data_IF_247356720010
#
_entry.id   IF_247356720010
#
_cell.length_a   1.000
_cell.length_b   1.000
_cell.length_c   1.000
_cell.angle_alpha   90.00
_cell.angle_beta   90.00
_cell.angle_gamma   90.00
#
_symmetry.space_group_name_H-M   'P 1'
#
loop_
_entity.id
_entity.type
_entity.pdbx_description
1 polymer ?
#
# COMPACT_ATOMS: atom_id res chain seq x y z
N UNK A 1 29.91 56.11 20.04
CA UNK A 1 29.19 55.35 21.28
C UNK A 1 27.88 54.66 21.23
N UNK A 2 27.45 53.55 20.61
CA UNK A 2 27.11 52.45 20.38
C UNK A 2 26.33 51.47 21.68
N UNK A 3 25.15 51.88 22.00
CA UNK A 3 24.68 50.28 23.27
C UNK A 3 23.96 49.66 22.44
N UNK A 4 24.29 48.65 22.79
CA UNK A 4 23.71 47.72 22.04
C UNK A 4 23.09 46.72 23.10
N UNK A 5 21.46 46.85 22.95
CA UNK A 5 21.02 46.14 24.02
C UNK A 5 20.62 44.43 23.62
N UNK A 6 21.36 43.83 24.75
CA UNK A 6 20.88 42.33 24.69
C UNK A 6 19.74 41.81 25.48
N UNK A 7 18.41 41.48 24.97
CA UNK A 7 17.79 41.08 25.42
C UNK A 7 17.55 39.58 26.06
N UNK A 8 17.73 39.33 27.13
CA UNK A 8 17.78 38.79 28.22
C UNK A 8 16.27 37.74 28.34
N UNK A 9 16.27 36.61 28.11
CA UNK A 9 15.62 35.82 28.39
C UNK A 9 14.95 35.43 30.17
N UNK A 10 14.19 36.24 30.19
CA UNK A 10 13.96 35.73 31.98
C UNK A 10 12.72 34.13 31.42
N UNK A 11 13.43 32.99 32.33
CA UNK A 11 12.71 32.22 32.78
C UNK A 11 12.02 32.23 33.93
N UNK A 12 10.75 32.28 34.12
CA UNK A 12 10.04 32.77 35.49
C UNK A 12 9.13 31.06 35.77
N UNK A 13 10.32 29.96 36.76
CA UNK A 13 9.49 29.30 37.10
C UNK A 13 8.46 29.34 38.01
N UNK A 14 7.10 29.40 37.51
CA UNK A 14 5.97 29.74 38.41
C UNK A 14 4.99 27.95 38.53
N UNK A 15 5.26 27.45 39.71
CA UNK A 15 4.46 26.35 40.24
C UNK A 15 2.96 26.98 40.52
N UNK A 16 2.16 26.53 39.80
CA UNK A 16 0.59 26.82 39.85
C UNK A 16 -0.20 26.01 38.98
N UNK A 17 -0.68 25.07 39.74
CA UNK A 17 -1.57 24.29 39.30
C UNK A 17 -2.81 25.12 39.47
N UNK A 18 -3.16 26.16 38.34
CA UNK A 18 -4.19 25.51 38.38
C UNK A 18 -4.89 25.73 36.97
N UNK A 19 -5.50 24.44 36.40
CA UNK A 19 -6.28 24.85 34.85
C UNK A 19 -7.09 25.79 34.78
N UNK A 20 -6.83 27.02 34.63
CA UNK A 20 -7.96 27.95 34.01
C UNK A 20 -8.08 27.47 32.71
N UNK A 21 -9.62 25.97 32.98
CA UNK A 21 -10.38 25.91 32.00
C UNK A 21 -10.93 27.62 31.94
N UNK A 22 -10.81 28.09 30.88
CA UNK A 22 -12.17 29.14 30.67
C UNK A 22 -13.09 28.74 30.56
N UNK A 23 -13.90 29.10 31.30
CA UNK A 23 -15.00 28.64 30.81
C UNK A 23 -16.33 28.78 29.34
N UNK A 24 -16.17 27.72 29.04
CA UNK A 24 -17.04 27.73 27.10
C UNK A 24 -18.47 28.57 27.93
N UNK A 25 -18.91 29.32 27.07
CA UNK A 25 -20.07 29.39 27.23
C UNK A 25 -21.37 28.38 27.10
N UNK A 26 -22.31 27.76 27.41
CA UNK A 26 -22.99 27.06 26.98
C UNK A 26 -22.53 26.43 25.31
N UNK A 27 -22.86 25.02 25.70
CA UNK A 27 -21.89 24.33 24.09
C UNK A 27 -23.00 24.56 23.05
N UNK A 28 -22.54 24.27 21.93
CA UNK A 28 -22.82 25.03 20.51
C UNK A 28 -23.06 23.34 19.60
N UNK A 29 -23.42 23.26 18.65
CA UNK A 29 -23.52 22.33 17.78
C UNK A 29 -22.46 22.80 15.97
N UNK A 30 -21.74 21.83 16.04
CA UNK A 30 -21.16 21.47 14.67
C UNK A 30 -21.12 20.58 13.85
N UNK A 31 -21.63 21.05 12.53
CA UNK A 31 -22.04 20.27 11.26
C UNK A 31 -21.33 20.71 10.96
N UNK A 32 -20.60 19.47 10.20
CA UNK A 32 -19.38 19.02 9.14
C UNK A 32 -19.90 18.16 7.68
N UNK A 33 -19.98 18.71 7.17
CA UNK A 33 -20.15 18.17 5.46
C UNK A 33 -19.14 17.94 4.44
N UNK A 34 -19.24 16.75 3.74
CA UNK A 34 -17.94 16.91 2.51
C UNK A 34 -19.12 16.70 1.51
N UNK A 35 -18.14 17.42 0.65
CA UNK A 35 -18.46 17.73 -0.90
C UNK A 35 -17.24 17.33 -2.15
N UNK A 36 -16.93 15.30 -2.33
CA UNK A 36 -16.02 14.78 -2.93
C UNK A 36 -16.50 14.85 -4.17
N UNK A 37 -15.24 15.24 -4.43
CA UNK A 37 -15.29 15.75 -6.62
C UNK A 37 -14.51 14.51 -7.29
N UNK A 38 -14.77 14.04 -8.50
CA UNK A 38 -13.51 13.26 -9.05
C UNK A 38 -14.07 11.73 -8.98
N UNK A 39 -13.38 10.35 -10.13
CA UNK A 39 -13.94 9.68 -10.37
C UNK A 39 -13.92 8.39 -9.44
N UNK A 40 -12.78 8.45 -8.34
CA UNK A 40 -11.98 7.32 -7.76
C UNK A 40 -12.30 8.08 -6.02
N UNK A 41 -13.58 7.91 -5.59
CA UNK A 41 -13.79 8.64 -4.08
C UNK A 41 -13.41 7.75 -3.25
N UNK A 42 -12.76 8.34 -2.26
CA UNK A 42 -12.89 7.02 -0.76
C UNK A 42 -13.87 6.00 -0.49
N UNK A 43 -14.21 5.09 -0.78
CA UNK A 43 -15.80 4.41 -0.81
C UNK A 43 -15.75 4.32 0.72
N UNK A 44 -14.54 4.53 1.84
CA UNK A 44 -14.56 4.13 2.86
C UNK A 44 -14.69 5.12 3.89
N UNK A 45 -15.10 6.84 2.95
CA UNK A 45 -15.46 7.79 3.69
C UNK A 45 -14.18 8.31 4.46
N UNK A 46 -14.74 9.33 5.23
CA UNK A 46 -13.65 10.40 5.94
C UNK A 46 -13.81 10.12 7.91
N UNK A 47 -13.02 10.38 7.79
CA UNK A 47 -12.67 10.81 9.88
C UNK A 47 -12.58 11.96 10.14
N UNK A 48 -13.50 12.57 10.80
CA UNK A 48 -13.31 13.96 11.19
C UNK A 48 -13.53 13.73 13.52
N UNK A 49 -12.39 15.16 13.30
CA UNK A 49 -12.13 14.90 14.92
C UNK A 49 -12.20 16.74 15.16
N UNK A 50 -12.87 16.57 16.54
CA UNK A 50 -12.62 17.91 17.10
C UNK A 50 -11.06 17.73 18.37
N UNK A 51 -10.18 18.63 18.17
CA UNK A 51 -9.44 18.95 18.56
C UNK A 51 -8.24 17.55 19.27
N UNK A 52 -8.82 17.12 20.29
CA UNK A 52 -7.85 15.26 20.68
C UNK A 52 -8.93 14.29 20.74
N UNK A 53 -10.26 14.67 20.64
CA UNK A 53 -11.52 14.10 21.05
C UNK A 53 -11.49 12.85 19.97
N UNK A 54 -12.68 11.56 19.96
CA UNK A 54 -12.63 10.73 19.42
C UNK A 54 -13.31 11.30 17.88
N UNK A 55 -12.99 10.33 16.93
CA UNK A 55 -13.05 10.62 15.32
C UNK A 55 -14.46 10.13 14.97
N UNK A 56 -14.93 10.94 14.18
CA UNK A 56 -16.50 10.92 13.99
C UNK A 56 -16.29 10.21 12.36
N UNK A 57 -17.31 9.23 12.34
CA UNK A 57 -17.36 9.06 10.28
C UNK A 57 -18.02 9.90 9.67
N UNK A 58 -17.44 10.41 8.62
CA UNK A 58 -18.17 11.17 7.46
C UNK A 58 -17.99 10.49 6.35
N UNK A 59 -19.22 10.26 5.62
CA UNK A 59 -19.51 9.74 4.30
C UNK A 59 -19.02 10.61 3.09
N UNK A 60 -18.82 10.20 2.05
CA UNK A 60 -18.32 11.31 0.82
C UNK A 60 -19.67 11.65 0.50
N UNK A 61 -19.43 13.06 0.55
CA UNK A 61 -21.11 14.13 0.23
C UNK A 61 -21.56 13.42 1.35
N UNK A 62 -21.16 13.39 2.47
CA UNK A 62 -22.38 13.36 3.71
C UNK A 62 -22.54 14.00 4.59
N UNK A 63 -22.74 13.83 5.70
CA UNK A 63 -22.26 15.30 7.04
C UNK A 63 -22.48 14.12 8.32
N UNK A 64 -21.68 14.59 9.39
CA UNK A 64 -21.88 14.39 10.19
C UNK A 64 -21.88 15.42 11.57
N UNK A 65 -22.40 15.59 12.68
CA UNK A 65 -22.67 16.35 13.96
C UNK A 65 -22.09 16.24 15.05
N UNK A 66 -21.13 16.80 15.48
CA UNK A 66 -20.70 17.16 16.83
C UNK A 66 -21.93 17.78 17.87
N UNK A 67 -22.49 17.56 18.61
CA UNK A 67 -23.76 17.77 19.43
C UNK A 67 -22.74 18.08 20.46
N UNK A 68 -23.83 19.50 21.58
CA UNK A 68 -23.09 19.88 22.69
C UNK A 68 -21.57 20.13 22.84
N UNK A 69 -20.85 20.08 21.51
CA UNK A 69 -19.44 20.84 21.78
C UNK A 69 -19.05 21.96 22.26
N UNK A 70 -18.00 22.15 23.00
CA UNK A 70 -17.67 23.09 24.03
C UNK A 70 -17.78 24.72 22.76
N UNK A 71 -18.62 25.78 23.34
CA UNK A 71 -18.28 27.24 22.92
C UNK A 71 -16.49 27.77 22.53
N UNK A 72 -16.33 27.94 21.41
CA UNK A 72 -14.65 28.77 20.84
C UNK A 72 -14.16 28.09 19.95
N UNK A 73 -13.51 28.70 20.03
CA UNK A 73 -12.30 27.78 18.84
C UNK A 73 -11.73 26.58 18.61
N UNK A 74 -11.81 25.71 17.79
CA UNK A 74 -11.10 24.43 17.96
C UNK A 74 -10.72 24.04 16.87
N UNK A 75 -9.77 22.82 16.65
CA UNK A 75 -8.96 22.36 15.97
C UNK A 75 -10.12 20.95 15.25
N UNK A 76 -10.27 21.59 13.66
CA UNK A 76 -11.26 20.43 13.45
C UNK A 76 -10.00 19.28 12.28
N UNK A 77 -9.96 18.05 13.26
CA UNK A 77 -9.01 17.21 12.07
C UNK A 77 -9.81 16.74 11.25
N UNK A 78 -9.29 16.22 9.92
CA UNK A 78 -9.66 15.16 8.64
C UNK A 78 -8.72 14.58 8.76
N UNK A 79 -9.33 12.94 8.56
CA UNK A 79 -8.51 12.03 8.94
C UNK A 79 -8.86 10.75 7.88
N UNK A 80 -8.43 10.14 7.39
CA UNK A 80 -8.97 8.59 6.31
C UNK A 80 -9.27 9.17 5.35
N UNK A 81 -8.69 9.91 4.97
CA UNK A 81 -8.47 10.08 3.16
C UNK A 81 -7.41 9.94 2.40
N UNK A 82 -7.80 8.73 1.59
CA UNK A 82 -6.97 7.92 0.74
C UNK A 82 -5.94 8.97 -0.09
N UNK A 83 -4.90 8.46 -0.48
CA UNK A 83 -3.52 8.76 -0.84
C UNK A 83 -4.31 10.07 -2.73
N UNK A 84 -5.51 9.56 -3.12
CA UNK A 84 -5.14 10.00 -4.22
C UNK A 84 -6.59 11.23 -4.15
N UNK A 85 -6.91 11.75 -2.76
CA UNK A 85 -7.79 12.50 -2.63
C UNK A 85 -6.98 13.83 -1.94
N UNK A 86 -7.63 14.90 -1.91
CA UNK A 86 -6.81 16.59 -1.38
C UNK A 86 -7.86 17.06 -0.83
N UNK A 87 -7.76 17.50 0.53
CA UNK A 87 -8.55 18.32 1.00
C UNK A 87 -8.17 19.64 0.85
N UNK A 88 -8.93 20.57 0.01
CA UNK A 88 -8.92 21.73 -0.34
C UNK A 88 -8.44 22.36 0.58
N UNK A 89 -8.26 22.76 1.87
CA UNK A 89 -7.82 23.83 3.05
C UNK A 89 -7.01 22.93 3.85
N UNK A 90 -6.40 21.77 3.16
CA UNK A 90 -5.83 20.70 4.46
C UNK A 90 -6.51 20.07 4.81
N UNK A 91 -5.85 19.18 6.15
CA UNK A 91 -6.42 18.18 6.65
C UNK A 91 -6.57 18.56 8.17
N UNK A 92 -6.01 19.95 8.68
CA UNK A 92 -6.42 20.26 10.22
C UNK A 92 -6.59 21.82 9.36
N UNK A 93 -8.17 22.25 10.14
CA UNK A 93 -8.52 23.75 10.44
C UNK A 93 -8.85 24.16 11.46
N UNK A 94 -9.08 25.57 11.69
CA UNK A 94 -9.77 26.20 12.61
C UNK A 94 -10.89 26.34 12.66
N UNK A 95 -12.02 25.98 13.57
CA UNK A 95 -13.47 26.68 13.36
C UNK A 95 -13.65 26.82 14.74
N UNK A 96 -14.32 28.32 14.52
CA UNK A 96 -15.02 28.66 15.97
C UNK A 96 -16.75 28.11 16.30
N UNK A 97 -16.97 27.75 17.31
CA UNK A 97 -18.52 26.89 17.80
C UNK A 97 -19.06 27.86 18.54
N UNK A 98 -20.08 28.47 17.91
CA UNK A 98 -20.96 29.51 18.87
C UNK A 98 -21.66 28.78 19.83
N UNK A 99 -21.87 29.88 21.04
CA UNK A 99 -22.31 29.60 22.12
C UNK A 99 -24.43 29.38 21.48
N UNK A 100 -24.52 28.15 21.96
CA UNK A 100 -25.96 27.98 22.40
C UNK A 100 -26.60 27.95 20.70
N UNK A 101 -25.44 28.10 19.93
CA UNK A 101 -26.05 28.01 17.92
C UNK A 101 -25.14 26.79 17.52
N UNK A 102 -25.61 26.86 16.14
CA UNK A 102 -24.53 25.37 15.18
C UNK A 102 -23.46 26.73 14.04
N UNK A 103 -22.54 26.12 14.21
CA UNK A 103 -21.17 26.33 13.08
C UNK A 103 -22.06 25.00 11.97
N UNK A 104 -21.39 26.07 10.85
CA UNK A 104 -21.48 25.02 9.91
C UNK A 104 -19.62 24.93 8.77
N UNK A 105 -19.34 23.74 8.47
CA UNK A 105 -18.30 23.40 7.65
C UNK A 105 -18.22 22.66 6.71
N UNK A 106 -18.12 23.09 5.55
CA UNK A 106 -18.17 22.45 4.70
C UNK A 106 -16.64 21.92 3.83
N UNK A 107 -16.37 20.50 3.99
CA UNK A 107 -15.13 20.29 3.47
C UNK A 107 -14.59 19.64 1.93
N UNK A 108 -14.06 20.67 0.71
CA UNK A 108 -14.19 20.32 -0.37
C UNK A 108 -12.86 19.80 -0.48
N UNK A 109 -13.50 18.32 -1.22
CA UNK A 109 -12.65 17.32 -1.05
C UNK A 109 -12.69 16.69 -2.66
N UNK A 110 -11.33 16.62 -3.43
CA UNK A 110 -11.27 16.28 -4.43
C UNK A 110 -10.27 15.18 -4.84
N UNK A 111 -10.74 14.15 -5.55
CA UNK A 111 -10.11 12.87 -5.73
C UNK A 111 -9.86 12.81 -7.38
N UNK A 112 -8.65 12.08 -7.33
CA UNK A 112 -8.38 11.56 -8.97
C UNK A 112 -8.07 10.46 -9.19
N UNK A 113 -8.06 9.68 -9.67
CA UNK A 113 -7.82 8.19 -10.69
C UNK A 113 -6.80 7.92 -9.67
N UNK A 114 -6.77 6.68 -8.91
CA UNK A 114 -5.71 5.48 -8.18
C UNK A 114 -4.85 5.33 -9.49
N UNK A 115 -3.75 5.39 -9.64
CA UNK A 115 -2.94 4.50 -10.34
C UNK A 115 -1.89 2.93 -9.94
N UNK A 116 -2.72 2.03 -10.96
CA UNK A 116 -1.76 0.64 -10.87
C UNK A 116 -0.18 0.34 -11.49
N UNK A 117 0.53 0.26 -11.58
CA UNK A 117 1.68 -0.43 -12.27
C UNK A 117 1.31 -2.29 -12.32
N UNK A 118 1.60 -3.04 -13.91
CA UNK A 118 1.68 -4.21 -14.14
C UNK A 118 2.55 -4.61 -15.12
N UNK A 119 2.57 -6.01 -14.94
CA UNK A 119 3.53 -6.50 -16.29
C UNK A 119 2.75 -6.73 -17.68
N UNK A 120 2.30 -6.56 -18.78
CA UNK A 120 1.78 -6.84 -19.78
C UNK A 120 2.56 -7.09 -20.85
N UNK A 121 1.65 -8.11 -21.96
CA UNK A 121 2.80 -9.14 -22.94
C UNK A 121 2.08 -8.71 -23.95
N UNK A 122 2.63 -8.19 -25.01
CA UNK A 122 2.61 -7.24 -26.06
C UNK A 122 3.77 -7.68 -27.14
N UNK A 123 3.19 -8.15 -28.20
CA UNK A 123 4.02 -9.05 -29.55
C UNK A 123 5.25 -9.75 -28.84
N UNK A 124 4.44 -10.60 -27.95
CA UNK A 124 5.23 -11.58 -27.20
C UNK A 124 6.59 -11.50 -26.78
N UNK A 125 6.39 -10.06 -26.42
CA UNK A 125 7.47 -9.74 -24.83
C UNK A 125 6.63 -9.10 -23.79
N UNK A 126 7.38 -9.18 -22.89
CA UNK A 126 6.31 -8.62 -21.42
C UNK A 126 7.14 -7.35 -21.28
N UNK A 127 6.55 -6.23 -20.61
CA UNK A 127 6.93 -4.84 -20.27
C UNK A 127 6.16 -4.33 -19.20
N UNK A 128 6.54 -3.64 -18.51
CA UNK A 128 6.24 -2.67 -17.54
C UNK A 128 4.71 -2.13 -18.13
N UNK A 129 4.01 -1.77 -17.56
CA UNK A 129 3.14 -0.87 -17.96
C UNK A 129 2.10 -0.06 -16.25
N UNK A 130 1.43 1.19 -16.66
CA UNK A 130 0.87 1.68 -15.44
C UNK A 130 -0.58 2.01 -16.29
N UNK A 131 -1.60 2.08 -15.29
CA UNK A 131 -2.92 2.59 -15.79
C UNK A 131 -3.54 3.06 -14.42
N UNK A 132 -5.13 3.69 -14.83
CA UNK A 132 -5.86 4.03 -13.92
C UNK A 132 -6.73 3.40 -13.42
N UNK A 133 -7.21 3.66 -12.04
CA UNK A 133 -7.99 2.44 -11.26
C UNK A 133 -9.53 1.99 -12.05
N UNK A 134 -9.70 2.91 -12.94
CA UNK A 134 -10.73 2.49 -14.21
C UNK A 134 -10.51 1.97 -15.58
N UNK A 135 -9.18 2.35 -15.69
CA UNK A 135 -8.55 1.36 -16.74
C UNK A 135 -8.33 1.94 -17.89
N UNK A 136 -8.47 3.53 -17.76
CA UNK A 136 -8.38 4.33 -19.08
C UNK A 136 -6.52 4.52 -18.43
N UNK A 137 -5.84 5.46 -19.25
CA UNK A 137 -4.29 6.26 -19.18
C UNK A 137 -3.17 4.96 -19.62
N UNK A 138 -3.70 3.99 -19.86
CA UNK A 138 -2.78 2.84 -19.82
C UNK A 138 -1.58 3.67 -20.57
N UNK A 139 -0.70 3.11 -20.08
CA UNK A 139 0.96 3.65 -20.66
C UNK A 139 2.34 2.67 -20.05
N UNK A 140 2.53 2.01 -21.73
CA UNK A 140 3.73 1.32 -21.72
C UNK A 140 4.84 2.24 -21.01
N UNK A 141 5.93 1.66 -20.23
CA UNK A 141 6.60 2.57 -19.62
C UNK A 141 8.16 1.99 -20.38
N UNK A 142 7.83 0.21 -20.01
CA UNK A 142 9.67 -0.55 -20.83
C UNK A 142 9.22 -0.69 -22.28
N UNK A 143 10.84 -1.23 -22.73
CA UNK A 143 10.40 -1.25 -24.28
C UNK A 143 11.33 -2.45 -24.91
N UNK A 144 11.30 -2.85 -25.63
CA UNK A 144 12.63 -3.69 -25.89
C UNK A 144 12.05 -5.17 -26.13
N UNK A 145 13.32 -5.82 -26.35
CA UNK A 145 12.52 -7.41 -27.09
C UNK A 145 13.34 -8.10 -25.83
N UNK A 146 13.57 -7.80 -24.20
CA UNK A 146 13.70 -8.21 -22.82
C UNK A 146 12.46 -8.39 -22.28
N UNK A 147 12.67 -9.49 -21.51
CA UNK A 147 11.55 -9.49 -20.64
C UNK A 147 11.72 -8.41 -19.56
N UNK A 148 10.46 -7.79 -18.77
CA UNK A 148 10.26 -6.55 -17.80
C UNK A 148 9.10 -7.03 -16.75
N UNK A 149 9.69 -7.67 -15.52
CA UNK A 149 8.25 -8.04 -14.96
C UNK A 149 8.48 -7.55 -13.77
N UNK A 150 7.59 -8.25 -12.91
CA UNK A 150 7.16 -8.31 -11.56
C UNK A 150 7.71 -6.76 -10.56
N UNK A 151 6.86 -5.25 -11.59
CA UNK A 151 7.31 -4.57 -10.84
C UNK A 151 6.57 -4.13 -9.15
N UNK A 152 7.03 -3.13 -8.69
CA UNK A 152 6.99 -2.69 -7.29
C UNK A 152 7.56 -1.07 -7.48
N UNK A 153 5.82 -0.34 -6.60
CA UNK A 153 5.95 0.85 -6.53
C UNK A 153 6.69 1.44 -5.14
N UNK A 154 7.78 2.21 -5.52
CA UNK A 154 8.23 2.68 -3.96
C UNK A 154 6.92 3.55 -3.16
N UNK A 155 7.45 3.55 -2.02
CA UNK A 155 6.16 3.80 -0.96
C UNK A 155 5.77 5.40 -1.25
N UNK A 156 6.83 6.18 -1.49
CA UNK A 156 6.66 7.43 -2.02
C UNK A 156 6.08 7.66 -4.01
N UNK A 157 5.64 6.75 -3.91
CA UNK A 157 5.32 6.64 -5.44
C UNK A 157 5.93 7.08 -6.67
N UNK A 158 7.25 7.43 -6.47
CA UNK A 158 7.87 8.62 -7.58
C UNK A 158 9.12 7.20 -8.19
N UNK A 159 9.26 6.00 -7.64
CA UNK A 159 9.76 5.52 -8.72
C UNK A 159 8.97 3.91 -9.04
N UNK A 160 9.96 2.75 -9.91
CA UNK A 160 9.10 1.35 -10.07
C UNK A 160 10.34 0.91 -10.29
N UNK A 161 10.33 -0.49 -8.86
CA UNK A 161 11.76 -1.35 -9.16
C UNK A 161 11.07 -2.85 -9.93
N UNK A 162 11.57 -3.05 -10.86
CA UNK A 162 11.20 -4.60 -11.85
C UNK A 162 12.53 -5.47 -11.73
N UNK A 163 11.87 -6.20 -12.42
CA UNK A 163 13.12 -7.25 -12.90
C UNK A 163 13.32 -7.48 -14.50
N UNK A 164 14.31 -7.13 -14.92
CA UNK A 164 14.90 -7.20 -16.31
C UNK A 164 15.90 -7.88 -16.69
N UNK A 165 15.71 -8.91 -17.63
CA UNK A 165 16.66 -9.59 -18.87
C UNK A 165 17.31 -9.07 -19.47
N UNK A 166 17.29 -7.55 -19.92
CA UNK A 166 18.26 -7.06 -20.66
C UNK A 166 19.57 -7.06 -20.44
N UNK A 167 20.32 -7.61 -19.50
CA UNK A 167 21.56 -7.87 -19.81
C UNK A 167 22.15 -8.91 -19.38
N UNK A 168 21.40 -9.89 -20.12
CA UNK A 168 21.65 -11.41 -20.48
C UNK A 168 20.85 -12.59 -19.57
N UNK A 169 20.83 -12.10 -18.19
CA UNK A 169 19.96 -12.62 -17.12
C UNK A 169 19.19 -12.00 -16.36
N UNK A 170 18.59 -12.76 -15.39
CA UNK A 170 17.36 -11.66 -14.74
C UNK A 170 18.34 -10.75 -13.79
N UNK A 171 18.09 -9.17 -13.50
CA UNK A 171 18.49 -8.22 -12.96
C UNK A 171 17.59 -7.27 -12.31
N UNK A 172 17.86 -6.40 -11.19
CA UNK A 172 16.80 -5.83 -11.00
C UNK A 172 16.91 -4.01 -11.46
N UNK A 173 16.07 -3.76 -11.84
CA UNK A 173 15.64 -2.17 -11.94
C UNK A 173 14.84 -1.31 -11.17
N UNK A 174 15.47 0.04 -11.36
CA UNK A 174 14.43 1.09 -11.36
C UNK A 174 13.86 2.07 -11.88
N UNK A 175 12.56 2.50 -12.62
CA UNK A 175 12.72 3.48 -13.34
C UNK A 175 11.76 4.76 -12.63
N UNK A 176 11.82 5.69 -13.23
CA UNK A 176 10.71 7.03 -12.50
C UNK A 176 9.29 6.19 -12.97
N UNK A 177 8.07 6.93 -12.16
CA UNK A 177 6.97 6.64 -12.11
C UNK A 177 6.47 7.06 -13.55
N UNK A 178 7.05 8.17 -14.72
CA UNK A 178 6.72 8.26 -15.96
C UNK A 178 7.52 7.12 -16.83
N UNK A 179 8.74 6.17 -16.23
CA UNK A 179 9.17 5.64 -17.41
C UNK A 179 10.30 6.14 -17.58
N UNK A 180 10.83 7.26 -17.25
CA UNK A 180 12.24 7.85 -17.80
C UNK A 180 13.41 7.12 -16.48
N UNK A 181 14.79 7.64 -16.83
CA UNK A 181 15.68 7.52 -15.74
C UNK A 181 16.00 5.87 -15.48
N UNK A 182 16.08 4.89 -15.86
CA UNK A 182 16.30 3.72 -15.90
C UNK A 182 17.56 3.59 -14.91
N UNK A 183 17.93 2.79 -14.13
CA UNK A 183 18.66 2.64 -13.20
C UNK A 183 18.87 0.89 -12.97
N UNK A 184 19.72 0.06 -13.10
CA UNK A 184 20.29 -1.06 -12.81
C UNK A 184 20.67 -0.97 -11.33
N UNK A 185 20.07 -1.71 -10.41
CA UNK A 185 20.65 -2.04 -8.65
C UNK A 185 21.56 -3.52 -8.42
N UNK A 186 21.02 -4.54 -9.63
CA UNK A 186 21.91 -5.65 -9.11
C UNK A 186 22.63 -5.60 -10.72
N UNK A 187 23.77 -6.71 -10.11
CA UNK A 187 24.62 -6.89 -11.64
C UNK A 187 25.49 -8.53 -10.66
N UNK A 188 24.63 -9.20 -10.77
CA UNK A 188 25.34 -10.83 -10.28
C UNK A 188 25.25 -11.78 -11.36
N UNK A 189 26.12 -12.48 -11.41
CA UNK A 189 26.07 -13.72 -12.78
C UNK A 189 25.13 -14.32 -12.95
N UNK A 190 24.17 -14.61 -11.37
CA UNK A 190 22.43 -15.77 -11.30
C UNK A 190 21.77 -13.99 -11.21
N UNK A 191 20.53 -15.08 -10.95
CA UNK A 191 19.08 -13.99 -11.10
C UNK A 191 18.86 -13.87 -10.34
N UNK A 192 18.17 -11.91 -10.05
CA UNK A 192 17.76 -11.06 -9.20
C UNK A 192 16.49 -10.56 -9.70
N UNK A 193 15.26 -11.15 -8.59
CA UNK A 193 14.15 -10.92 -8.78
C UNK A 193 13.33 -10.41 -8.20
N UNK A 194 11.71 -10.61 -8.23
CA UNK A 194 10.58 -9.94 -7.42
C UNK A 194 11.11 -9.04 -6.20
N UNK A 195 11.45 -7.53 -6.91
CA UNK A 195 11.64 -6.61 -5.69
C UNK A 195 10.73 -6.16 -4.64
N UNK A 196 10.73 -5.66 -3.81
CA UNK A 196 9.68 -5.46 -2.92
C UNK A 196 10.24 -4.57 -1.86
N UNK A 197 10.10 -3.15 -1.77
CA UNK A 197 10.15 -2.14 -1.32
C UNK A 197 10.30 -2.02 0.25
N UNK A 198 10.77 -1.56 1.06
CA UNK A 198 10.40 -0.94 2.13
C UNK A 198 9.75 -0.14 2.93
N UNK A 199 8.60 -0.28 3.62
CA UNK A 199 8.16 0.87 3.88
C UNK A 199 9.05 2.48 4.36
N UNK A 200 9.74 2.64 4.71
CA UNK A 200 10.55 3.81 4.94
C UNK A 200 11.21 4.52 3.57
N UNK A 201 10.89 3.55 2.26
CA UNK A 201 11.79 3.58 1.01
C UNK A 201 13.35 3.05 1.10
N UNK A 202 13.82 2.67 2.31
CA UNK A 202 15.39 2.54 2.49
C UNK A 202 15.88 1.36 1.85
N UNK A 203 15.33 0.30 1.82
CA UNK A 203 15.72 -0.95 1.21
C UNK A 203 14.69 -2.02 0.22
N UNK A 204 15.44 -2.61 -0.34
CA UNK A 204 14.76 -3.67 -1.47
C UNK A 204 15.18 -4.41 -0.98
N UNK A 205 13.65 -6.15 -0.58
CA UNK A 205 13.94 -6.94 -0.58
C UNK A 205 13.89 -8.07 -1.53
N UNK A 206 14.45 -8.68 -1.77
CA UNK A 206 14.28 -9.97 -3.14
C UNK A 206 14.60 -10.97 -3.29
N UNK A 207 14.48 -11.32 -4.63
CA UNK A 207 14.77 -13.12 -4.40
C UNK A 207 16.39 -12.89 -5.36
N UNK A 208 16.85 -14.74 -4.89
CA UNK A 208 18.74 -14.45 -5.65
C UNK A 208 18.87 -15.59 -5.81
N UNK A 209 19.40 -16.16 -6.59
CA UNK A 209 20.12 -17.64 -6.70
C UNK A 209 21.53 -17.66 -6.59
N UNK A 210 21.99 -16.39 -6.36
CA UNK A 210 23.32 -15.76 -5.80
C UNK A 210 24.23 -16.86 -4.41
N UNK A 211 23.84 -17.70 -3.59
CA UNK A 211 24.31 -18.36 -2.92
C UNK A 211 24.63 -19.77 -3.26
N UNK A 212 24.64 -19.59 -4.80
CA UNK A 212 24.87 -21.19 -5.71
C UNK A 212 23.99 -22.21 -5.35
N UNK A 213 24.20 -23.28 -6.28
CA UNK A 213 23.01 -24.42 -5.96
C UNK A 213 22.20 -23.91 -6.77
N UNK A 214 20.66 -25.04 -6.47
CA UNK A 214 19.61 -24.65 -7.32
C UNK A 214 18.77 -23.93 -6.15
N UNK A 215 19.30 -23.62 -5.04
CA UNK A 215 17.99 -22.72 -3.86
C UNK A 215 18.13 -21.47 -4.34
N UNK A 216 16.87 -20.69 -4.46
CA UNK A 216 16.58 -19.69 -4.32
C UNK A 216 15.78 -19.29 -3.26
N UNK A 217 16.78 -17.64 -2.48
CA UNK A 217 16.58 -16.94 -1.49
C UNK A 217 16.05 -15.68 -1.10
N UNK A 218 15.88 -15.10 -0.06
CA UNK A 218 15.11 -13.67 0.16
C UNK A 218 16.15 -13.30 0.59
N UNK A 219 16.91 -11.76 -0.05
CA UNK A 219 17.64 -11.22 0.31
C UNK A 219 17.43 -9.46 0.21
N UNK A 220 18.23 -8.75 1.13
CA UNK A 220 18.18 -7.41 0.85
C UNK A 220 19.11 -6.57 0.90
N UNK A 221 18.55 -5.48 0.57
CA UNK A 221 20.03 -4.10 0.01
C UNK A 221 19.59 -3.31 0.08
N UNK A 222 20.66 -2.20 0.15
CA UNK A 222 19.72 -0.84 0.44
C UNK A 222 19.83 -0.26 -1.07
N UNK A 223 18.68 1.12 -1.52
CA UNK A 223 18.43 1.19 -2.41
C UNK A 223 19.74 1.52 -3.78
N UNK A 224 20.51 1.77 -3.55
CA UNK A 224 21.69 1.86 -4.15
C UNK A 224 22.45 0.66 -4.52
N UNK A 225 21.80 -0.78 -4.28
CA UNK A 225 22.38 -1.80 -4.86
C UNK A 225 23.16 -2.11 -3.77
N UNK A 226 24.10 -1.45 -2.30
CA UNK A 226 24.98 -1.79 -1.47
C UNK A 226 24.22 -2.79 -0.89
N UNK A 227 25.00 -3.18 0.42
CA UNK A 227 24.93 -3.79 1.81
C UNK A 227 24.02 -5.21 1.21
N UNK A 228 24.42 -5.69 0.13
CA UNK A 228 23.44 -7.43 0.18
C UNK A 228 23.67 -7.95 1.73
N UNK A 229 22.57 -8.37 1.71
CA UNK A 229 22.34 -9.43 2.57
C UNK A 229 21.68 -10.64 2.62
N UNK A 230 22.08 -11.66 3.04
CA UNK A 230 21.08 -12.86 2.80
C UNK A 230 20.13 -12.55 3.98
N UNK A 231 18.99 -13.11 4.00
CA UNK A 231 18.25 -13.40 4.70
C UNK A 231 17.44 -14.80 5.57
N UNK A 232 17.15 -15.56 4.23
CA UNK A 232 16.83 -16.84 4.39
C UNK A 232 18.12 -18.18 3.91
N UNK A 233 17.85 -19.20 4.54
CA UNK A 233 19.12 -20.15 4.06
C UNK A 233 18.31 -21.74 4.18
N UNK A 234 17.26 -21.99 3.32
CA UNK A 234 16.77 -23.09 3.25
C UNK A 234 17.22 -23.71 2.01
N UNK A 235 16.93 -24.91 2.13
CA UNK A 235 17.31 -25.88 0.67
C UNK A 235 16.26 -26.25 -0.08
N UNK A 236 15.45 -24.93 -0.03
CA UNK A 236 14.18 -25.23 -0.78
C UNK A 236 13.91 -23.28 -1.85
N UNK A 237 12.81 -23.47 -2.63
CA UNK A 237 12.79 -22.26 -3.10
C UNK A 237 12.13 -21.45 -1.77
N UNK A 238 12.30 -20.09 -1.88
CA UNK A 238 12.33 -19.12 -0.84
C UNK A 238 11.62 -17.65 -2.58
N UNK A 239 10.56 -17.43 -2.27
CA UNK A 239 10.01 -16.85 -3.44
C UNK A 239 8.94 -15.17 -2.69
N UNK A 240 8.97 -14.55 -3.39
CA UNK A 240 7.92 -13.34 -3.52
C UNK A 240 7.64 -12.43 -2.07
N UNK A 241 8.93 -11.76 -1.60
CA UNK A 241 8.96 -11.19 -0.30
C UNK A 241 7.92 -9.72 -0.14
N UNK A 242 7.80 -9.68 0.45
CA UNK A 242 6.63 -8.27 1.19
C UNK A 242 6.88 -7.91 2.40
N UNK A 243 7.41 -6.53 2.46
CA UNK A 243 7.20 -5.90 4.50
C UNK A 243 5.66 -6.05 4.61
N UNK A 244 6.01 -5.99 5.80
CA UNK A 244 4.95 -5.38 6.60
C UNK A 244 4.64 -3.45 6.67
N UNK A 245 3.47 -3.11 6.95
CA UNK A 245 3.30 -1.97 6.89
C UNK A 245 4.35 -0.94 7.95
N UNK A 246 4.98 -1.60 8.80
CA UNK A 246 5.93 -1.12 10.03
C UNK A 246 6.80 -1.58 9.60
N UNK A 247 7.52 -1.72 8.95
CA UNK A 247 8.95 -2.11 8.48
C UNK A 247 9.36 -3.43 9.08
N UNK A 248 8.63 -3.53 9.81
CA UNK A 248 9.18 -5.04 11.36
C UNK A 248 9.38 -6.17 10.56
N UNK A 249 8.42 -6.57 9.64
CA UNK A 249 8.78 -8.45 9.10
C UNK A 249 8.62 -8.02 7.85
N UNK A 250 8.90 -9.25 7.00
CA UNK A 250 8.55 -9.72 5.79
C UNK A 250 7.59 -11.40 6.27
N UNK A 251 7.25 -11.17 5.02
CA UNK A 251 6.02 -12.07 4.73
C UNK A 251 6.68 -12.99 3.27
N UNK A 252 6.66 -13.94 2.75
CA UNK A 252 7.43 -14.74 1.42
C UNK A 252 7.06 -16.23 1.77
N UNK A 253 6.85 -16.56 0.27
CA UNK A 253 6.57 -17.88 0.00
C UNK A 253 7.83 -18.83 0.11
N UNK A 254 7.25 -19.86 1.26
CA UNK A 254 8.70 -20.68 0.81
C UNK A 254 7.96 -22.41 0.69
N UNK A 255 8.79 -22.88 0.19
CA UNK A 255 8.80 -24.72 -0.39
C UNK A 255 9.54 -25.47 0.95
N UNK A 256 9.86 -25.23 1.91
CA UNK A 256 10.64 -26.07 2.38
C UNK A 256 9.84 -26.76 3.23
N UNK A 257 8.56 -27.00 3.39
CA UNK A 257 8.10 -28.28 3.94
C UNK A 257 7.39 -28.72 2.84
N UNK A 258 7.69 -29.03 1.61
CA UNK A 258 7.60 -29.66 0.07
C UNK A 258 5.97 -28.93 -0.33
N UNK A 259 5.44 -27.94 -0.05
CA UNK A 259 4.77 -27.49 -0.99
C UNK A 259 4.63 -26.00 -0.67
N UNK A 260 4.01 -24.70 -1.39
CA UNK A 260 4.66 -23.81 -1.31
C UNK A 260 3.70 -23.23 -0.15
N UNK A 261 4.09 -22.57 1.11
CA UNK A 261 3.34 -22.27 1.77
C UNK A 261 3.87 -20.58 2.30
N UNK A 262 3.18 -19.45 2.88
CA UNK A 262 3.48 -18.10 3.68
C UNK A 262 4.12 -18.41 5.19
N UNK A 263 5.03 -17.82 4.98
CA UNK A 263 6.01 -17.44 5.61
C UNK A 263 6.19 -15.87 6.21
N UNK A 264 6.58 -16.17 7.92
CA UNK A 264 6.61 -14.72 8.18
C UNK A 264 8.08 -14.43 8.91
N UNK A 265 9.08 -13.65 9.05
CA UNK A 265 10.34 -13.86 9.66
C UNK A 265 9.95 -12.14 9.47
N UNK A 266 11.53 -11.83 10.73
CA UNK A 266 11.82 -10.39 11.09
C UNK A 266 12.62 -9.42 10.46
N UNK A 267 12.53 -8.47 10.02
CA UNK A 267 13.26 -7.86 8.63
C UNK A 267 14.99 -8.37 8.66
N UNK A 268 15.26 -8.51 9.67
CA UNK A 268 17.12 -8.87 9.56
C UNK A 268 16.86 -10.29 9.60
N UNK A 269 16.07 -11.41 8.59
CA UNK A 269 15.85 -12.47 8.80
C UNK A 269 15.56 -13.44 9.66
N UNK A 270 15.91 -13.48 11.03
CA UNK A 270 15.49 -13.78 12.31
C UNK A 270 13.93 -14.42 12.57
N UNK A 271 13.86 -15.10 13.45
CA UNK A 271 12.17 -15.69 13.88
C UNK A 271 11.19 -15.95 12.72
N UNK A 272 12.04 -16.97 11.83
CA UNK A 272 11.15 -17.45 10.62
C UNK A 272 9.91 -19.06 10.92
N UNK A 273 8.80 -18.27 10.80
CA UNK A 273 7.73 -19.23 11.00
C UNK A 273 6.62 -19.26 9.94
N UNK A 274 5.99 -20.02 9.75
CA UNK A 274 4.93 -20.25 8.88
C UNK A 274 3.43 -20.13 9.50
N UNK A 275 2.81 -18.67 8.71
CA UNK A 275 1.69 -18.03 8.90
C UNK A 275 0.47 -19.39 7.72
N UNK A 276 0.85 -20.02 7.40
CA UNK A 276 -0.22 -20.79 6.34
C UNK A 276 -0.16 -22.53 6.47
N UNK A 277 -0.91 -23.58 6.96
CA UNK A 277 -0.85 -25.21 6.84
C UNK A 277 -1.91 -25.65 5.95
N UNK A 278 -2.14 -25.18 4.92
CA UNK A 278 -3.13 -25.49 4.16
C UNK A 278 -2.79 -26.91 3.46
N UNK A 279 -3.64 -27.95 2.80
CA UNK A 279 -3.54 -28.76 2.16
C UNK A 279 -2.76 -28.19 0.43
N UNK A 280 -3.25 -27.46 -0.12
CA UNK A 280 -2.63 -26.70 -1.10
C UNK A 280 -1.45 -25.83 -0.93
N UNK A 281 -0.91 -24.97 -2.28
CA UNK A 281 -0.27 -23.80 -2.54
C UNK A 281 -0.69 -22.69 -2.07
N UNK A 282 -0.21 -21.73 -0.71
CA UNK A 282 -0.38 -20.34 -0.16
C UNK A 282 0.81 -19.88 -0.58
N UNK A 283 0.72 -18.33 -1.61
CA UNK A 283 1.51 -17.55 -2.47
C UNK A 283 1.51 -16.18 -2.41
N UNK A 284 2.22 -15.67 -2.92
CA UNK A 284 1.85 -14.04 -3.00
C UNK A 284 1.32 -13.26 -2.04
N UNK A 285 1.64 -13.74 -1.14
CA UNK A 285 1.28 -12.80 0.43
C UNK A 285 1.32 -11.72 0.57
N UNK A 286 0.62 -10.52 0.86
CA UNK A 286 0.46 -9.45 1.22
C UNK A 286 -0.20 -8.66 2.57
N UNK A 287 0.63 -7.65 3.12
CA UNK A 287 -0.37 -7.33 4.04
C UNK A 287 -1.00 -6.12 4.05
N UNK A 288 -2.16 -6.15 4.70
CA UNK A 288 -3.15 -5.09 4.45
C UNK A 288 -2.23 -3.28 4.70
N UNK A 289 -3.12 -2.30 4.35
CA UNK A 289 -2.33 -1.11 4.86
C UNK A 289 -2.53 -0.48 6.32
N UNK A 290 -3.00 -1.79 7.06
CA UNK A 290 -3.16 -1.43 8.75
C UNK A 290 -2.25 -2.36 9.39
N UNK A 291 -1.49 -3.23 8.41
CA UNK A 291 -1.14 -4.85 9.14
C UNK A 291 -1.77 -5.57 9.62
N UNK A 292 -3.02 -5.29 10.03
CA UNK A 292 -4.44 -6.25 10.42
C UNK A 292 -4.40 -7.68 9.75
N UNK A 293 -4.43 -7.96 8.45
CA UNK A 293 -4.74 -8.75 7.56
C UNK A 293 -3.54 -8.83 6.62
N UNK A 294 -3.80 -9.91 5.83
CA UNK A 294 -3.09 -10.46 4.79
C UNK A 294 -3.95 -11.28 3.90
N UNK A 295 -3.71 -10.94 2.93
CA UNK A 295 -4.24 -11.04 1.16
C UNK A 295 -3.39 -12.25 0.89
N UNK A 296 -3.85 -13.60 0.19
CA UNK A 296 -2.40 -13.67 -0.73
C UNK A 296 -3.61 -15.26 -1.61
N UNK A 297 -2.55 -15.96 -2.36
CA UNK A 297 -3.73 -17.04 -3.28
C UNK A 297 -3.26 -17.97 -2.54
N UNK A 298 -4.21 -19.04 -3.16
CA UNK A 298 -3.92 -20.29 -2.79
C UNK A 298 -4.90 -21.47 -3.51
N UNK A 299 -4.20 -22.58 -4.06
CA UNK A 299 -5.67 -23.49 -4.51
C UNK A 299 -5.71 -25.01 -3.88
N UNK A 300 -5.52 -24.60 -2.35
CA UNK A 300 -6.40 -25.50 -1.66
C UNK A 300 -7.64 -25.84 -1.82
N UNK A 301 -8.49 -25.45 -2.81
CA UNK A 301 -9.84 -25.40 -3.24
C UNK A 301 -10.07 -26.42 -4.62
N UNK A 302 -8.68 -26.76 -5.58
CA UNK A 302 -8.36 -27.03 -6.35
C UNK A 302 -8.07 -25.94 -7.83
N UNK A 303 -8.23 -25.11 -7.84
CA UNK A 303 -7.10 -23.96 -8.97
C UNK A 303 -7.05 -22.55 -7.70
N UNK A 304 -6.04 -21.66 -8.06
CA UNK A 304 -5.50 -20.43 -7.68
C UNK A 304 -6.67 -19.52 -7.41
N UNK A 305 -7.44 -19.05 -6.46
CA UNK A 305 -8.40 -18.50 -5.47
C UNK A 305 -7.64 -17.48 -5.25
N UNK A 306 -8.51 -16.28 -4.71
CA UNK A 306 -7.94 -15.32 -3.42
C UNK A 306 -8.45 -15.41 -2.30
N UNK A 307 -7.37 -15.34 -1.53
CA UNK A 307 -8.19 -15.62 0.17
C UNK A 307 -7.59 -14.49 1.28
N UNK A 308 -7.90 -14.20 2.09
CA UNK A 308 -7.63 -13.24 3.48
C UNK A 308 -7.68 -14.03 4.42
N UNK A 309 -6.81 -13.35 5.24
CA UNK A 309 -6.35 -14.12 6.57
C UNK A 309 -6.02 -12.83 7.94
N UNK A 310 -5.94 -12.63 9.05
CA UNK A 310 -5.73 -11.88 9.95
C UNK A 310 -3.94 -12.00 10.15
N UNK A 311 -3.46 -11.23 10.54
CA UNK A 311 -2.08 -10.91 10.61
C UNK A 311 -1.63 -12.02 11.57
N UNK A 312 -2.15 -12.60 11.97
CA UNK A 312 -1.55 -13.73 13.12
C UNK A 312 -1.85 -15.61 12.57
N UNK A 313 -2.51 -15.44 10.98
CA UNK A 313 -2.89 -16.29 10.80
C UNK A 313 -3.89 -17.08 10.54
N UNK A 314 -4.66 -16.43 11.94
CA UNK A 314 -6.04 -17.08 11.70
C UNK A 314 -7.18 -16.18 10.86
N UNK A 315 -8.41 -16.99 10.78
CA UNK A 315 -9.50 -16.24 10.29
C UNK A 315 -9.82 -16.35 8.74
N UNK A 316 -9.10 -17.48 8.60
CA UNK A 316 -9.08 -17.75 6.68
C UNK A 316 -9.99 -17.70 5.92
N UNK A 317 -10.32 -16.88 5.18
CA UNK A 317 -11.77 -16.40 4.14
C UNK A 317 -11.52 -16.53 3.07
N UNK A 318 -11.95 -17.25 1.92
CA UNK A 318 -12.34 -17.26 0.71
C UNK A 318 -12.76 -15.71 -0.15
N UNK A 319 -11.85 -15.01 -1.10
CA UNK A 319 -12.84 -14.21 -1.26
C UNK A 319 -13.14 -14.13 -3.26
N UNK A 320 -12.86 -14.89 -3.75
CA UNK A 320 -13.06 -15.47 -5.12
C UNK A 320 -13.60 -17.07 -5.06
N UNK A 321 -14.68 -17.15 -5.64
CA UNK A 321 -15.17 -18.49 -5.76
C UNK A 321 -15.48 -19.02 -7.74
N UNK A 322 -14.69 -19.35 -8.14
CA UNK A 322 -15.14 -19.59 -9.43
C UNK A 322 -13.93 -20.73 -10.28
N UNK A 323 -13.66 -20.92 -11.58
CA UNK A 323 -13.79 -21.61 -12.30
C UNK A 323 -11.76 -21.33 -12.94
N UNK A 324 -11.68 -20.01 -13.15
CA UNK A 324 -11.08 -19.48 -13.06
C UNK A 324 -9.90 -19.15 -12.28
N UNK A 325 -8.37 -19.22 -12.27
CA UNK A 325 -7.35 -18.66 -11.34
C UNK A 325 -7.26 -17.08 -11.64
N UNK A 326 -7.26 -17.31 -10.11
CA UNK A 326 -7.36 -15.66 -9.57
C UNK A 326 -5.83 -15.66 -8.73
N UNK A 327 -4.80 -14.47 -8.86
CA UNK A 327 -3.98 -14.53 -8.85
C UNK A 327 -3.08 -13.39 -8.19
N UNK A 328 -1.69 -13.24 -7.67
CA UNK A 328 -1.17 -11.99 -7.16
C UNK A 328 -2.12 -10.68 -6.92
N UNK A 329 -2.64 -10.78 -5.87
CA UNK A 329 -3.69 -9.98 -4.94
C UNK A 329 -2.71 -8.90 -3.98
N UNK A 330 -2.78 -7.81 -4.56
CA UNK A 330 -2.51 -6.90 -3.47
C UNK A 330 -3.44 -5.72 -3.00
N UNK A 331 -3.04 -5.10 -1.81
CA UNK A 331 -4.22 -4.19 -1.11
C UNK A 331 -4.39 -2.32 -2.02
N UNK A 332 -5.25 -2.07 -1.57
CA UNK A 332 -4.68 -0.48 -2.12
C UNK A 332 -4.40 0.29 -1.26
N UNK A 333 -3.92 1.44 -1.23
CA UNK A 333 -3.04 2.18 -0.18
C UNK A 333 -4.21 2.72 1.20
N UNK A 334 -5.15 2.84 1.09
CA UNK A 334 -5.99 3.21 2.07
C UNK A 334 -6.73 1.24 2.53
N UNK A 335 -6.83 0.55 1.77
CA UNK A 335 -7.35 -0.77 2.42
C UNK A 335 -8.46 -0.73 1.86
N UNK A 336 -9.53 0.02 0.73
CA UNK A 336 -10.57 -0.22 0.65
C UNK A 336 -10.83 -1.09 -1.01
N UNK A 337 -9.74 -1.70 -1.35
CA UNK A 337 -9.73 -2.44 -2.54
C UNK A 337 -8.50 -3.36 -2.78
N UNK A 338 -8.63 -4.34 -3.28
CA UNK A 338 -7.75 -5.26 -3.14
C UNK A 338 -7.73 -6.05 -5.28
N UNK A 339 -6.66 -5.05 -5.71
CA UNK A 339 -6.23 -5.71 -6.92
C UNK A 339 -5.77 -7.25 -7.59
N UNK A 340 -6.04 -7.98 -8.38
CA UNK A 340 -5.49 -9.22 -8.60
C UNK A 340 -5.41 -9.29 -9.98
N UNK A 341 -4.95 -10.45 -10.85
CA UNK A 341 -4.88 -10.55 -12.18
C UNK A 341 -5.89 -11.74 -12.18
N UNK A 342 -6.56 -12.43 -13.38
CA UNK A 342 -7.60 -13.07 -13.47
C UNK A 342 -7.52 -13.50 -14.76
N UNK A 343 -7.63 -15.07 -15.06
CA UNK A 343 -8.21 -15.21 -16.73
C UNK A 343 -9.54 -15.52 -16.81
N UNK A 344 -10.72 -15.44 -16.13
CA UNK A 344 -12.09 -15.55 -15.83
C UNK A 344 -12.59 -14.95 -16.84
N UNK A 345 -12.01 -13.56 -18.08
CA UNK A 345 -12.09 -13.25 -19.12
C UNK A 345 -11.72 -14.39 -20.57
N UNK A 346 -10.83 -15.26 -20.17
CA UNK A 346 -10.17 -16.37 -21.14
C UNK A 346 -8.81 -15.47 -21.23
N UNK A 347 -8.69 -14.41 -21.20
CA UNK A 347 -6.98 -13.87 -21.24
C UNK A 347 -7.24 -12.85 -20.06
N UNK A 348 -5.71 -13.15 -19.22
CA UNK A 348 -5.62 -12.44 -18.50
C UNK A 348 -5.41 -11.24 -18.49
N UNK A 349 -6.23 -10.76 -17.32
CA UNK A 349 -6.67 -9.18 -17.17
C UNK A 349 -6.08 -8.86 -16.00
N UNK A 350 -6.36 -7.59 -15.68
CA UNK A 350 -6.24 -7.07 -14.33
C UNK A 350 -7.86 -6.72 -13.80
N UNK A 351 -8.07 -7.04 -12.18
CA UNK A 351 -9.70 -7.02 -12.09
C UNK A 351 -9.13 -6.21 -10.51
N UNK A 352 -10.55 -5.74 -9.95
CA UNK A 352 -10.33 -5.14 -8.72
C UNK A 352 -11.67 -6.09 -8.00
N UNK A 353 -11.69 -5.69 -6.77
CA UNK A 353 -13.18 -6.28 -5.68
C UNK A 353 -12.75 -5.43 -4.37
N UNK A 354 -14.01 -5.30 -3.58
CA UNK A 354 -13.37 -4.85 -2.40
C UNK A 354 -13.13 -5.86 -1.39
N UNK A 355 -12.23 -5.58 -0.23
CA UNK A 355 -11.69 -6.67 0.87
C UNK A 355 -12.73 -7.40 1.32
N UNK A 356 -14.40 -7.76 0.90
CA UNK A 356 -15.45 -8.76 1.33
C UNK A 356 -15.15 -9.76 0.04
N UNK A 357 -14.46 -9.29 -0.75
CA UNK A 357 -14.71 -10.27 -2.32
C UNK A 357 -15.70 -9.72 -3.32
N UNK A 358 -16.68 -8.83 -2.51
CA UNK A 358 -17.82 -8.50 -3.53
C UNK A 358 -17.12 -7.16 -4.64
N UNK A 359 -18.15 -6.81 -5.30
CA UNK A 359 -18.18 -5.83 -6.40
C UNK A 359 -16.67 -6.08 -7.43
N UNK A 360 -16.73 -6.94 -7.84
CA UNK A 360 -15.21 -7.51 -8.22
C UNK A 360 -15.89 -6.95 -9.95
N UNK A 361 -14.48 -6.00 -10.64
CA UNK A 361 -14.58 -5.72 -11.51
C UNK A 361 -13.66 -6.27 -12.67
N UNK A 362 -13.41 -6.06 -13.94
CA UNK A 362 -12.35 -6.07 -14.86
C UNK A 362 -11.83 -4.63 -14.90
N UNK A 363 -10.83 -4.43 -15.02
CA UNK A 363 -9.93 -2.97 -15.11
C UNK A 363 -9.09 -3.21 -16.37
N UNK A 364 -8.31 -3.80 -16.85
CA UNK A 364 -7.46 -3.86 -18.12
C UNK A 364 -8.29 -3.78 -19.38
N UNK A 365 -8.73 -3.08 -20.82
CA UNK A 365 -8.97 -3.28 -21.70
C UNK A 365 -8.33 -4.81 -22.35
N UNK A 366 -9.09 -5.72 -23.06
CA UNK A 366 -7.87 -6.10 -24.30
C UNK A 366 -7.22 -5.57 -25.23
N UNK A 367 -6.54 -6.29 -25.89
CA UNK A 367 -6.04 -6.95 -26.14
C UNK A 367 -4.95 -8.06 -25.11
N UNK A 368 -3.79 -7.11 -24.41
CA UNK A 368 -2.51 -7.27 -24.21
C UNK A 368 -2.85 -8.26 -22.66
N UNK A 369 -2.17 -9.80 -22.65
CA UNK A 369 -2.29 -9.77 -21.17
C UNK A 369 -1.52 -9.55 -19.60
N UNK A 370 -2.40 -8.82 -18.71
CA UNK A 370 -1.87 -8.19 -17.68
C UNK A 370 -2.02 -8.99 -16.85
N UNK A 371 -0.65 -8.77 -15.99
CA UNK A 371 -0.11 -9.84 -14.69
C UNK A 371 0.43 -8.82 -13.62
N UNK A 372 0.31 -9.46 -12.64
CA UNK A 372 1.17 -9.03 -11.31
C UNK A 372 0.62 -7.54 -11.33
N UNK A 373 -0.60 -7.15 -10.53
CA UNK A 373 -0.62 -5.81 -10.45
C UNK A 373 -0.13 -5.01 -9.36
N UNK A 374 0.21 -4.33 -9.08
CA UNK A 374 0.50 -3.27 -7.54
C UNK A 374 0.09 -2.12 -7.93
N UNK A 375 -0.73 -1.70 -6.72
CA UNK A 375 -1.39 -0.23 -6.85
C UNK A 375 -0.12 1.20 -6.38
N UNK A 376 -0.31 1.89 -6.78
CA UNK A 376 0.31 3.11 -6.26
C UNK A 376 0.20 3.62 -5.14
N UNK A 377 0.99 3.47 -3.96
CA UNK A 377 0.70 4.15 -2.62
C UNK A 377 -0.18 5.34 -2.43
#
# INVERSE_FOLDING_TARGET
MLLVCAAAALLLAACGSDNDIIPSGPPGTLVVSAVTTGTDADANGYRVALDSGPAQALAPNGSTIFESAPSGEHALVVGGVSGNCVVADGATRSVVIPSEDTARVELQISCTLRRFVYQGITDDNTDIFTANSDGTGAKRLTSGSSFDGFPAWSPDGARIAFTSARDGNLELYTIAADGSDPKRLTNDPRDDQSPAWSPDGAHIAFVSQRAGGDSVEIYVMDLDGSNVSRLTRASAEESTPSWSPDGARIIFTSKRDGRRQVYVMNADGSDQHRATSSAGNDALARYSPDGSRIVFQSDRDGDNEIFVMNADGAGVTQLTHNTARDEAPNWSSDGSSIIFHSNRGGAWAVYTMKPDGSAVRKVTADPSEARYPAWMP
#
